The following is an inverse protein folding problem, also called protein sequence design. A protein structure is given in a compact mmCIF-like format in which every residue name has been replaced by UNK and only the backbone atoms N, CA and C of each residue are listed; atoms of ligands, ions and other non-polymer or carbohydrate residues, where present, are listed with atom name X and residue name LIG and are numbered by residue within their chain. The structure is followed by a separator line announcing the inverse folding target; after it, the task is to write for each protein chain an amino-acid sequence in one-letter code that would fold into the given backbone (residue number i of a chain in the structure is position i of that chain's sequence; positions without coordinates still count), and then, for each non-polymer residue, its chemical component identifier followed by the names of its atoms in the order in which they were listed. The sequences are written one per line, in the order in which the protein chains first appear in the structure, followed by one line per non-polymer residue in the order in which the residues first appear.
data_IF_248916717179
#
_entry.id   IF_248916717179
#
_cell.length_a   1.000
_cell.length_b   1.000
_cell.length_c   1.000
_cell.angle_alpha   90.00
_cell.angle_beta   90.00
_cell.angle_gamma   90.00
#
_symmetry.space_group_name_H-M   'P 1'
#
loop_
_entity.id
_entity.type
_entity.pdbx_description
1 polymer ?
#
# COMPACT_ATOMS: atom_id res chain seq x y z
N UNK A 1 8.21 4.40 -6.79
CA UNK A 1 7.68 3.19 -7.60
C UNK A 1 6.09 2.65 -7.41
N UNK A 2 6.11 2.67 -6.08
CA UNK A 2 4.60 2.53 -5.64
C UNK A 2 3.29 3.12 -4.91
N UNK A 3 3.94 4.82 -4.66
CA UNK A 3 2.91 5.57 -5.48
C UNK A 3 2.55 5.55 -7.13
N UNK A 4 3.19 5.36 -7.80
CA UNK A 4 2.22 5.07 -9.38
C UNK A 4 1.74 3.86 -9.33
N UNK A 5 1.85 2.67 -8.87
CA UNK A 5 0.61 1.89 -8.76
C UNK A 5 -0.55 1.57 -8.21
N UNK A 6 -0.20 2.79 -6.95
CA UNK A 6 -1.51 2.74 -6.43
C UNK A 6 -2.09 4.06 -6.94
N UNK A 7 -1.76 5.02 -7.14
CA UNK A 7 -2.62 6.49 -7.58
C UNK A 7 -2.99 6.30 -9.55
N UNK A 8 -1.87 5.35 -10.28
CA UNK A 8 -1.87 5.66 -11.67
C UNK A 8 -3.39 5.23 -12.03
N UNK A 9 -4.15 3.87 -10.98
CA UNK A 9 -5.30 3.47 -11.17
C UNK A 9 -6.34 4.39 -11.37
N UNK A 10 -6.30 5.50 -10.02
CA UNK A 10 -7.43 6.34 -9.61
C UNK A 10 -7.76 7.31 -9.96
N UNK A 11 -6.42 7.88 -11.06
CA UNK A 11 -6.21 9.01 -11.95
C UNK A 11 -6.55 8.53 -13.14
N UNK A 12 -6.78 7.37 -13.59
CA UNK A 12 -7.02 6.63 -15.15
C UNK A 12 -9.02 6.56 -14.75
N UNK A 13 -9.24 6.66 -13.60
CA UNK A 13 -10.83 6.43 -13.36
C UNK A 13 -10.96 7.78 -13.36
N UNK A 14 -10.39 8.65 -12.72
CA UNK A 14 -10.99 10.01 -12.69
C UNK A 14 -10.84 10.84 -14.64
N UNK A 15 -9.80 10.38 -14.91
CA UNK A 15 -9.71 10.75 -16.55
C UNK A 15 -10.19 9.94 -17.44
N UNK A 16 -10.88 9.70 -18.89
CA UNK A 16 -10.57 8.80 -19.52
C UNK A 16 -9.75 8.17 -19.93
N UNK A 17 -9.73 7.26 -19.83
CA UNK A 17 -7.99 6.08 -19.91
C UNK A 17 -7.03 6.56 -21.59
N UNK A 18 -7.69 6.65 -22.21
CA UNK A 18 -7.15 7.41 -23.27
C UNK A 18 -6.44 8.77 -23.30
N UNK A 19 -7.14 9.65 -22.85
CA UNK A 19 -7.25 11.15 -22.70
C UNK A 19 -5.48 10.89 -21.71
N UNK A 20 -5.56 10.49 -20.55
CA UNK A 20 -4.61 10.11 -19.37
C UNK A 20 -3.01 9.90 -19.90
N UNK A 21 -3.09 9.06 -20.75
CA UNK A 21 -2.14 8.17 -21.51
C UNK A 21 -1.39 8.83 -22.17
N UNK A 22 -1.87 9.88 -22.90
CA UNK A 22 -1.23 11.37 -23.92
C UNK A 22 0.22 11.70 -23.20
N UNK A 23 -0.50 12.49 -22.02
CA UNK A 23 0.70 13.46 -21.06
C UNK A 23 1.07 12.44 -20.55
N UNK A 24 1.09 11.43 -19.83
CA UNK A 24 1.69 9.84 -19.11
C UNK A 24 2.68 9.88 -19.66
N UNK A 25 2.74 9.65 -21.36
CA UNK A 25 4.15 9.04 -21.79
C UNK A 25 4.89 10.20 -22.38
N UNK A 26 4.12 11.39 -22.64
CA UNK A 26 5.31 12.41 -22.85
C UNK A 26 6.18 12.85 -21.64
N UNK A 27 5.40 12.79 -20.38
CA UNK A 27 6.35 13.17 -19.20
C UNK A 27 6.86 12.11 -19.08
N UNK A 28 7.02 10.47 -19.07
CA UNK A 28 8.18 9.72 -19.48
C UNK A 28 9.20 9.65 -19.96
N UNK A 29 8.66 10.47 -21.22
CA UNK A 29 10.10 9.91 -22.47
C UNK A 29 10.62 11.73 -22.38
N UNK A 30 9.70 12.63 -21.81
CA UNK A 30 10.75 14.32 -21.91
C UNK A 30 11.39 14.03 -20.72
N UNK A 31 10.56 13.66 -19.90
CA UNK A 31 11.37 14.16 -17.93
C UNK A 31 11.88 12.51 -17.74
N UNK A 32 11.11 11.70 -17.28
CA UNK A 32 11.08 10.35 -16.87
C UNK A 32 12.72 9.53 -16.85
N UNK A 33 12.06 9.34 -18.24
CA UNK A 33 13.81 8.79 -19.04
C UNK A 33 14.91 9.91 -18.59
N UNK A 34 15.14 10.46 -19.18
CA UNK A 34 16.41 11.21 -18.96
C UNK A 34 16.84 11.25 -17.61
N UNK A 35 16.16 11.59 -16.71
CA UNK A 35 16.45 11.91 -15.50
C UNK A 35 17.14 10.85 -14.80
N UNK A 36 16.05 9.41 -15.00
CA UNK A 36 16.51 8.25 -14.70
C UNK A 36 17.59 7.83 -15.24
N UNK A 37 18.20 7.84 -16.45
CA UNK A 37 19.27 7.80 -17.28
C UNK A 37 20.75 8.68 -16.51
N UNK A 38 20.08 9.98 -16.19
CA UNK A 38 20.98 11.01 -15.40
C UNK A 38 21.92 10.37 -14.53
N UNK A 39 20.51 9.98 -13.11
CA UNK A 39 21.38 9.32 -12.14
C UNK A 39 21.60 8.00 -11.77
N UNK A 40 21.56 6.97 -12.96
CA UNK A 40 22.21 6.07 -13.18
C UNK A 40 23.75 6.22 -13.65
N UNK A 41 23.91 7.13 -14.62
CA UNK A 41 25.26 7.57 -15.01
C UNK A 41 25.83 8.29 -14.40
N UNK A 42 25.74 9.21 -13.03
CA UNK A 42 26.40 9.82 -12.52
C UNK A 42 26.51 8.86 -10.91
N UNK A 43 25.31 8.24 -10.40
CA UNK A 43 25.92 7.06 -9.67
C UNK A 43 27.15 5.37 -10.27
N UNK A 44 26.91 5.48 -11.36
CA UNK A 44 27.76 4.35 -11.82
C UNK A 44 29.52 5.11 -12.06
N UNK A 45 29.56 6.57 -12.43
CA UNK A 45 30.66 7.48 -12.72
C UNK A 45 31.27 7.77 -11.37
N UNK A 46 31.21 8.12 -9.93
CA UNK A 46 31.06 8.86 -8.94
C UNK A 46 31.35 7.37 -8.13
N UNK A 47 30.66 6.41 -8.58
CA UNK A 47 30.65 4.91 -7.26
C UNK A 47 30.17 5.62 -5.78
N UNK A 48 29.89 6.42 -5.56
CA UNK A 48 30.06 6.96 -4.19
C UNK A 48 28.23 7.08 -3.62
N UNK A 49 27.71 7.28 -2.50
CA UNK A 49 26.40 7.70 -1.54
C UNK A 49 26.04 9.07 -2.49
N UNK A 50 25.13 9.39 -2.03
CA UNK A 50 23.83 10.18 -2.24
C UNK A 50 24.81 11.50 -1.99
N UNK A 51 25.48 11.48 -0.63
CA UNK A 51 26.29 12.41 -0.08
C UNK A 51 27.32 12.79 -0.63
N UNK A 52 28.37 11.85 -0.92
CA UNK A 52 29.25 12.26 -1.32
C UNK A 52 29.31 12.45 -3.09
N UNK A 53 28.26 12.34 -3.50
CA UNK A 53 28.19 12.27 -5.05
C UNK A 53 28.38 14.13 -5.35
N UNK A 54 27.63 15.06 -4.82
CA UNK A 54 27.51 16.25 -4.63
C UNK A 54 29.15 17.08 -4.12
N UNK A 55 30.07 16.38 -3.95
CA UNK A 55 30.96 17.06 -3.92
C UNK A 55 31.78 17.41 -4.71
N UNK A 56 31.50 16.94 -6.24
CA UNK A 56 31.67 18.22 -7.45
C UNK A 56 30.83 19.46 -7.75
N UNK A 57 29.81 19.73 -6.62
CA UNK A 57 29.22 20.84 -6.98
C UNK A 57 28.98 21.38 -5.33
N UNK A 58 29.53 21.81 -4.68
CA UNK A 58 29.28 22.39 -3.03
C UNK A 58 28.05 23.11 -2.37
N UNK A 59 27.48 23.89 -4.05
CA UNK A 59 26.47 24.50 -3.61
C UNK A 59 25.12 23.17 -3.40
N UNK A 60 25.01 22.24 -4.05
CA UNK A 60 24.15 21.42 -4.28
C UNK A 60 23.76 20.15 -3.11
N UNK A 61 25.23 20.13 -2.12
CA UNK A 61 25.34 19.56 -1.24
C UNK A 61 23.88 18.68 -0.02
N UNK A 62 23.48 20.10 -0.13
CA UNK A 62 22.15 20.19 0.63
C UNK A 62 20.88 18.75 -0.37
N UNK A 63 21.13 18.51 -1.53
CA UNK A 63 20.19 17.47 -2.37
C UNK A 63 20.64 16.02 -1.38
N UNK A 64 21.85 15.69 -1.17
CA UNK A 64 22.01 14.27 -0.87
C UNK A 64 21.68 14.33 0.92
N UNK A 65 21.66 15.49 1.59
CA UNK A 65 21.26 15.52 2.94
C UNK A 65 19.28 14.76 2.86
N UNK A 66 18.48 16.09 2.09
CA UNK A 66 17.43 15.87 1.69
C UNK A 66 16.84 14.53 1.32
N UNK A 67 17.53 14.00 -0.04
CA UNK A 67 17.53 12.54 -0.19
C UNK A 67 17.16 11.53 1.03
N UNK A 68 18.42 12.02 2.10
CA UNK A 68 18.76 10.75 2.89
C UNK A 68 17.49 10.86 3.86
N UNK A 69 17.02 12.26 4.38
CA UNK A 69 15.48 12.48 5.19
C UNK A 69 14.33 11.43 4.61
N UNK A 70 14.58 11.84 3.05
CA UNK A 70 12.97 11.61 2.27
C UNK A 70 13.20 9.95 2.66
N UNK A 71 14.55 9.18 1.96
CA UNK A 71 14.39 7.54 2.43
C UNK A 71 14.41 7.14 3.32
N UNK A 72 14.77 8.01 4.88
CA UNK A 72 14.23 7.62 5.69
C UNK A 72 12.47 7.63 6.59
N UNK A 73 11.81 8.47 5.96
CA UNK A 73 10.75 8.37 6.11
C UNK A 73 9.90 7.83 4.91
N UNK A 74 10.33 7.52 4.07
CA UNK A 74 9.75 6.33 3.01
C UNK A 74 10.09 4.70 3.47
N UNK A 75 10.97 4.91 4.08
CA UNK A 75 11.60 3.81 4.61
C UNK A 75 10.51 2.88 5.79
N UNK A 76 10.39 3.95 6.70
CA UNK A 76 9.42 3.75 8.02
C UNK A 76 7.73 3.44 7.60
N UNK A 77 7.44 4.43 6.41
CA UNK A 77 6.20 4.06 5.79
C UNK A 77 5.75 2.57 5.38
N UNK A 78 7.13 2.14 4.54
CA UNK A 78 6.96 1.20 3.79
C UNK A 78 7.42 -0.36 5.08
N UNK A 79 7.68 -0.05 6.07
CA UNK A 79 7.89 -1.05 7.03
C UNK A 79 6.25 -1.17 7.95
N UNK A 80 5.70 -0.15 8.06
CA UNK A 80 4.43 0.08 8.16
C UNK A 80 3.45 -0.88 7.43
N UNK A 81 4.04 -0.66 6.13
CA UNK A 81 2.90 -1.37 5.11
C UNK A 81 3.19 -2.97 5.03
N UNK A 82 4.26 -3.25 4.99
CA UNK A 82 4.60 -4.51 5.15
C UNK A 82 3.94 -4.99 6.00
N UNK A 83 4.16 -4.41 7.46
CA UNK A 83 4.05 -5.44 8.85
C UNK A 83 1.93 -5.48 8.59
N UNK A 84 1.38 -4.65 8.08
CA UNK A 84 0.40 -4.55 7.73
C UNK A 84 0.10 -6.16 6.84
N UNK A 85 0.49 -6.57 5.80
CA UNK A 85 1.02 -7.07 5.03
C UNK A 85 0.94 -8.63 5.81
N UNK A 86 2.27 -8.84 6.58
CA UNK A 86 2.49 -9.74 7.24
C UNK A 86 1.30 -9.99 8.65
N UNK A 87 0.53 -9.23 8.61
CA UNK A 87 -0.12 -9.43 9.94
C UNK A 87 -1.52 -10.15 8.93
N UNK A 88 -2.01 -9.71 7.65
CA UNK A 88 -2.92 -10.45 6.88
C UNK A 88 -2.43 -12.12 6.35
N UNK A 89 -1.28 -12.01 6.13
CA UNK A 89 -0.45 -13.46 5.70
C UNK A 89 -0.71 -14.22 6.87
N UNK A 90 -0.49 -13.96 8.12
CA UNK A 90 -0.67 -14.56 9.11
C UNK A 90 -1.91 -15.01 9.40
N UNK A 91 -3.04 -14.24 9.28
CA UNK A 91 -4.20 -14.55 9.90
C UNK A 91 -4.73 -15.44 8.40
N UNK A 92 -4.42 -15.56 7.27
CA UNK A 92 -5.19 -15.99 5.98
C UNK A 92 -4.95 -17.45 6.09
N UNK A 93 -3.31 -17.77 7.48
CA UNK A 93 -3.87 -19.74 7.82
C UNK A 93 -5.23 -19.83 8.60
N UNK A 94 -6.25 -19.41 8.79
CA UNK A 94 -7.33 -19.46 9.53
C UNK A 94 -8.04 -20.03 8.61
N UNK A 95 -8.81 -21.31 9.08
CA UNK A 95 -9.94 -21.84 7.89
C UNK A 95 -10.84 -20.79 8.22
N UNK A 96 -11.04 -20.03 8.69
CA UNK A 96 -12.24 -19.18 8.22
C UNK A 96 -11.79 -17.88 8.52
N UNK A 97 -11.72 -16.70 7.28
CA UNK A 97 -10.95 -15.76 7.14
C UNK A 97 -11.51 -14.21 8.09
N UNK A 98 -11.38 -13.49 9.06
CA UNK A 98 -11.75 -12.97 10.12
C UNK A 98 -12.10 -11.56 9.68
N UNK A 99 -12.19 -11.49 7.97
CA UNK A 99 -12.89 -10.61 7.29
C UNK A 99 -13.97 -11.16 6.29
N UNK A 100 -14.15 -12.92 6.67
CA UNK A 100 -15.17 -13.18 5.60
C UNK A 100 -16.76 -12.99 6.14
N UNK A 101 -16.71 -12.71 7.41
CA UNK A 101 -18.09 -13.28 8.18
C UNK A 101 -18.45 -11.26 8.97
N UNK A 102 -19.35 -11.17 9.31
CA UNK A 102 -19.94 -10.23 10.23
C UNK A 102 -20.18 -10.75 11.53
N UNK A 103 -19.48 -12.39 11.84
CA UNK A 103 -19.71 -12.57 13.27
C UNK A 103 -18.74 -12.22 14.31
N UNK A 104 -18.06 -11.00 14.50
CA UNK A 104 -17.24 -10.74 14.98
C UNK A 104 -17.17 -9.62 16.13
N UNK A 105 -15.78 -9.76 16.98
CA UNK A 105 -16.50 -8.96 18.24
C UNK A 105 -16.28 -7.10 17.63
N UNK A 106 -15.77 -7.12 16.38
CA UNK A 106 -15.37 -5.37 16.05
C UNK A 106 -15.94 -5.04 15.27
N UNK A 107 -17.35 -5.77 14.80
CA UNK A 107 -18.04 -5.59 13.37
C UNK A 107 -19.61 -4.42 14.13
N UNK A 108 -20.23 -3.73 13.29
CA UNK A 108 -21.01 -2.94 13.94
C UNK A 108 -22.17 -3.29 13.36
N UNK A 109 -23.71 -3.47 13.86
CA UNK A 109 -24.50 -3.81 13.25
C UNK A 109 -25.35 -3.48 11.39
N UNK A 110 -24.28 -2.48 11.15
CA UNK A 110 -24.41 -2.06 9.86
C UNK A 110 -23.48 -3.28 8.83
N UNK A 111 -22.79 -3.94 9.22
CA UNK A 111 -21.66 -4.89 8.30
C UNK A 111 -22.75 -5.95 7.66
N UNK A 112 -22.76 -6.13 6.59
CA UNK A 112 -23.22 -7.39 5.35
C UNK A 112 -22.33 -8.26 4.87
N UNK A 113 -22.13 -9.12 4.96
CA UNK A 113 -21.47 -10.43 4.06
C UNK A 113 -21.54 -10.49 2.85
N UNK A 114 -23.02 -10.14 2.14
CA UNK A 114 -23.23 -10.08 1.07
C UNK A 114 -23.21 -8.63 0.00
N UNK A 115 -22.71 -8.55 -0.64
CA UNK A 115 -22.82 -7.19 -1.33
C UNK A 115 -23.50 -7.34 -2.59
N UNK A 116 -24.21 -7.88 -2.53
CA UNK A 116 -25.61 -7.36 -3.26
C UNK A 116 -25.96 -6.07 -3.69
N UNK A 117 -25.65 -5.42 -4.24
CA UNK A 117 -25.92 -3.81 -5.42
C UNK A 117 -27.12 -4.08 -5.12
N UNK A 118 -28.26 -4.16 -4.33
CA UNK A 118 -29.37 -3.89 -4.37
C UNK A 118 -29.80 -2.51 -4.85
N UNK A 119 -29.68 -2.73 -6.47
CA UNK A 119 -30.17 -1.25 -6.82
C UNK A 119 -31.54 -0.60 -6.62
N UNK A 120 -31.62 0.23 -5.39
CA UNK A 120 -32.76 0.97 -4.60
C UNK A 120 -33.78 1.88 -6.02
N UNK A 121 -34.57 1.02 -6.94
CA UNK A 121 -34.85 1.18 -7.61
C UNK A 121 -36.48 2.00 -7.27
N UNK A 122 -36.27 2.96 -7.27
CA UNK A 122 -38.19 3.45 -6.66
C UNK A 122 -38.49 3.76 -5.51
N UNK A 123 -37.38 4.22 -4.32
CA UNK A 123 -37.93 4.61 -2.66
C UNK A 123 -39.04 3.61 -2.39
N UNK A 124 -39.67 1.89 -2.61
CA UNK A 124 -40.53 1.85 -1.54
C UNK A 124 -39.16 0.52 -1.13
N UNK A 125 -39.43 0.68 0.62
CA UNK A 125 -39.01 -0.49 0.84
C UNK A 125 -38.02 -2.17 0.13
N UNK A 126 -36.97 -1.65 0.34
CA UNK A 126 -36.41 -3.28 -0.25
C UNK A 126 -37.22 -4.08 1.25
N UNK A 127 -37.83 -4.81 1.23
CA UNK A 127 -38.70 -6.03 2.49
C UNK A 127 -37.39 -7.04 1.81
N UNK A 128 -36.05 -7.05 2.03
CA UNK A 128 -35.22 -7.76 1.95
C UNK A 128 -34.94 -8.10 3.27
N UNK A 129 -34.85 -9.41 3.80
CA UNK A 129 -34.59 -9.74 4.83
C UNK A 129 -32.89 -10.20 4.77
N UNK A 130 -31.69 -9.18 4.71
CA UNK A 130 -30.57 -9.32 4.67
C UNK A 130 -30.22 -9.69 6.45
N UNK A 131 -29.70 -10.64 6.31
CA UNK A 131 -29.53 -11.24 8.06
C UNK A 131 -30.49 -11.26 8.34
N UNK A 132 -32.02 -11.39 8.48
CA UNK A 132 -32.81 -11.62 9.10
C UNK A 132 -33.73 -10.02 9.87
N UNK A 133 -32.78 -9.19 9.22
CA UNK A 133 -33.48 -7.37 9.44
C UNK A 133 -34.14 -7.03 8.44
N UNK A 134 -35.07 -6.16 8.74
CA UNK A 134 -35.91 -5.37 7.54
C UNK A 134 -35.51 -4.18 7.75
N UNK A 135 -34.37 -3.98 6.44
CA UNK A 135 -33.82 -2.72 6.63
C UNK A 135 -34.11 -2.12 5.09
N UNK A 136 -34.12 -0.89 5.38
CA UNK A 136 -34.89 0.43 4.65
C UNK A 136 -33.04 0.50 3.48
N UNK A 137 -33.70 1.39 2.67
CA UNK A 137 -32.73 1.15 1.16
C UNK A 137 -31.90 2.66 1.49
N UNK A 138 -32.08 3.51 2.88
CA UNK A 138 -30.96 4.60 3.43
C UNK A 138 -29.98 3.61 4.22
N UNK A 139 -30.60 2.48 4.59
CA UNK A 139 -29.55 2.10 5.82
C UNK A 139 -28.44 1.04 5.07
N UNK A 140 -29.18 1.02 3.96
CA UNK A 140 -28.23 -0.07 2.73
C UNK A 140 -27.41 0.75 2.01
N UNK A 141 -27.59 1.93 2.34
CA UNK A 141 -26.81 2.52 1.35
C UNK A 141 -25.54 3.01 2.14
N UNK A 142 -25.75 2.87 3.88
CA UNK A 142 -24.40 3.21 5.20
C UNK A 142 -24.04 1.97 5.05
N UNK A 143 -24.72 0.19 4.77
CA UNK A 143 -23.91 -0.38 4.56
C UNK A 143 -22.41 -0.97 4.70
N UNK A 144 -21.42 -1.32 5.62
CA UNK A 144 -20.41 -1.49 5.54
C UNK A 144 -19.95 -2.97 5.40
N UNK A 145 -18.71 -2.95 4.64
CA UNK A 145 -18.09 -4.61 4.43
C UNK A 145 -17.28 -5.44 5.45
N UNK A 146 -17.75 -6.20 5.54
CA UNK A 146 -16.57 -6.70 6.64
C UNK A 146 -15.41 -6.77 6.53
N UNK A 147 -14.87 -6.87 5.07
CA UNK A 147 -13.29 -6.37 4.83
C UNK A 147 -13.00 -4.54 5.38
N UNK A 148 -13.83 -3.71 5.18
CA UNK A 148 -13.61 -2.48 5.30
C UNK A 148 -13.70 -2.45 7.45
N UNK A 149 -14.88 -2.78 7.80
CA UNK A 149 -14.54 -2.88 9.43
C UNK A 149 -13.44 -3.71 9.89
N UNK A 150 -13.36 -4.18 9.49
CA UNK A 150 -11.91 -5.30 9.95
C UNK A 150 -10.34 -4.60 10.16
N UNK A 151 -10.45 -4.23 8.90
CA UNK A 151 -9.23 -2.60 8.58
C UNK A 151 -9.68 -1.80 9.61
N UNK A 152 -11.09 -1.20 9.31
CA UNK A 152 -11.13 0.50 10.01
C UNK A 152 -11.24 0.36 11.88
N UNK A 153 -11.90 -1.04 12.25
CA UNK A 153 -11.97 -1.10 13.65
C UNK A 153 -10.95 -2.35 14.49
N UNK A 154 -10.55 -3.08 13.44
CA UNK A 154 -9.93 -3.82 14.31
C UNK A 154 -7.90 -3.83 13.61
N UNK A 155 -7.86 -3.62 12.69
CA UNK A 155 -6.26 -3.19 12.24
C UNK A 155 -6.31 -1.98 12.28
N UNK A 156 -6.87 -1.39 11.94
CA UNK A 156 -6.10 0.48 12.66
C UNK A 156 -6.71 1.21 13.71
N UNK A 157 -7.56 0.65 13.94
CA UNK A 157 -8.31 0.68 15.41
C UNK A 157 -8.47 2.70 15.66
N UNK A 158 -9.01 3.02 14.53
CA UNK A 158 -9.15 4.19 13.96
C UNK A 158 -10.38 5.41 14.92
N UNK A 159 -9.15 6.29 16.04
CA UNK A 159 -9.77 6.75 16.50
C UNK A 159 -10.78 8.07 16.38
N UNK A 160 -11.60 9.22 17.01
CA UNK A 160 -12.36 9.93 16.42
C UNK A 160 -11.83 11.43 15.96
N UNK A 161 -10.08 11.21 15.74
CA UNK A 161 -9.61 12.66 16.04
C UNK A 161 -7.79 12.58 16.10
N UNK A 162 -7.16 13.44 15.25
CA UNK A 162 -5.97 13.44 15.43
C UNK A 162 -5.40 13.98 16.74
N UNK A 163 -5.89 14.30 17.35
CA UNK A 163 -6.05 15.21 19.17
C UNK A 163 -6.37 13.92 20.01
N UNK A 164 -6.40 12.79 19.54
CA UNK A 164 -6.52 11.79 20.97
C UNK A 164 -6.20 10.30 20.09
N UNK A 165 -5.12 10.29 20.32
CA UNK A 165 -3.96 9.28 20.28
C UNK A 165 -4.84 7.96 20.75
N UNK A 166 -5.67 6.69 19.71
CA UNK A 166 -6.37 5.83 20.51
C UNK A 166 -5.47 4.35 21.07
N UNK A 167 -6.35 3.33 21.01
CA UNK A 167 -5.25 2.23 21.65
C UNK A 167 -4.69 1.45 20.90
N UNK A 168 -3.12 1.42 21.16
CA UNK A 168 -1.85 1.02 20.68
C UNK A 168 -2.67 -0.56 19.97
N UNK A 169 -2.75 -1.06 18.59
CA UNK A 169 -2.96 -2.60 19.04
C UNK A 169 -1.56 -3.28 19.19
N UNK A 170 -1.65 -4.41 20.11
CA UNK A 170 -0.57 -5.04 20.63
C UNK A 170 -0.36 -6.06 19.53
N UNK A 171 -1.28 -6.82 19.06
CA UNK A 171 -1.02 -7.85 17.71
C UNK A 171 -0.33 -7.01 16.21
N UNK A 172 -0.48 -5.95 16.18
CA UNK A 172 0.21 -5.14 15.14
C UNK A 172 1.60 -4.89 15.34
N UNK A 173 1.98 -4.32 16.85
CA UNK A 173 2.94 -3.75 17.46
C UNK A 173 4.07 -5.30 17.29
N UNK A 174 3.56 -6.56 17.61
CA UNK A 174 4.68 -7.40 17.67
C UNK A 174 4.85 -7.76 15.97
N UNK A 175 3.90 -7.23 15.09
CA UNK A 175 4.04 -8.04 13.84
C UNK A 175 5.29 -6.84 13.14
N UNK A 176 4.94 -5.10 13.83
CA UNK A 176 5.73 -4.56 13.27
C UNK A 176 7.42 -5.28 13.63
N UNK A 177 7.74 -5.57 14.87
CA UNK A 177 8.81 -5.66 15.90
C UNK A 177 9.89 -7.26 14.64
N UNK A 178 8.25 -8.10 14.29
CA UNK A 178 9.05 -9.38 13.67
C UNK A 178 9.29 -8.56 11.61
N UNK A 179 8.68 -8.25 11.45
CA UNK A 179 9.04 -7.31 10.51
C UNK A 179 10.59 -6.45 10.41
N UNK A 180 10.38 -5.93 11.23
CA UNK A 180 11.78 -4.88 11.44
C UNK A 180 12.92 -5.92 11.66
N UNK A 181 12.73 -7.13 12.23
CA UNK A 181 13.96 -7.76 12.30
C UNK A 181 14.72 -8.93 11.16
N UNK A 182 12.96 -9.41 10.31
CA UNK A 182 12.84 -10.29 9.14
C UNK A 182 14.20 -9.17 7.93
N UNK A 183 13.78 -8.09 8.12
CA UNK A 183 14.01 -6.67 7.18
C UNK A 183 15.69 -6.33 7.37
N UNK A 184 16.04 -6.34 9.22
CA UNK A 184 17.26 -6.38 9.69
C UNK A 184 18.30 -7.65 8.63
N UNK A 185 18.23 -9.03 9.12
CA UNK A 185 18.32 -9.96 8.57
C UNK A 185 18.30 -10.10 7.13
N UNK A 186 17.51 -10.02 6.31
CA UNK A 186 17.79 -9.72 5.23
C UNK A 186 18.73 -8.64 4.58
N UNK A 187 19.19 -7.04 5.39
CA UNK A 187 20.26 -6.39 4.91
C UNK A 187 21.54 -7.03 5.72
N UNK A 188 21.14 -7.76 6.72
CA UNK A 188 23.06 -7.63 7.74
C UNK A 188 23.73 -9.11 6.90
N UNK A 189 23.17 -10.03 5.99
CA UNK A 189 23.46 -10.53 4.56
C UNK A 189 24.24 -10.06 3.71
N UNK A 190 24.01 -9.00 3.09
CA UNK A 190 24.48 -7.72 2.42
C UNK A 190 23.71 -8.03 1.42
N UNK A 191 23.67 -7.04 0.30
CA UNK A 191 23.28 -6.56 -0.98
C UNK A 191 24.54 -7.58 -1.89
N UNK A 192 25.72 -8.25 -1.22
CA UNK A 192 26.21 -9.34 -1.92
C UNK A 192 25.59 -10.67 -2.00
N UNK A 193 24.45 -11.15 -1.56
CA UNK A 193 23.45 -12.41 -2.34
C UNK A 193 22.41 -11.85 -3.34
N UNK A 194 21.95 -10.87 -3.68
CA UNK A 194 21.05 -10.13 -5.03
C UNK A 194 21.60 -10.46 -6.39
N UNK A 195 23.03 -10.58 -6.35
CA UNK A 195 23.79 -10.68 -7.78
C UNK A 195 24.34 -11.78 -7.74
N UNK A 196 23.93 -13.00 -7.28
CA UNK A 196 23.42 -14.47 -7.43
C UNK A 196 22.78 -14.79 -8.19
N UNK A 197 22.07 -14.30 -9.06
CA UNK A 197 21.11 -14.91 -10.08
C UNK A 197 21.29 -14.74 -11.45
N UNK A 198 22.07 -16.04 -12.21
CA UNK A 198 22.27 -15.78 -13.73
C UNK A 198 20.80 -15.63 -14.33
N UNK A 199 20.51 -14.51 -14.80
CA UNK A 199 19.21 -14.27 -15.83
C UNK A 199 20.08 -15.59 -17.10
N UNK A 200 19.42 -16.76 -16.83
CA UNK A 200 19.49 -17.86 -17.62
C UNK A 200 18.47 -17.47 -18.79
N UNK A 201 18.84 -17.36 -20.09
CA UNK A 201 18.27 -16.87 -21.43
C UNK A 201 17.85 -18.13 -21.17
N UNK A 202 16.34 -18.31 -21.31
CA UNK A 202 15.70 -19.26 -22.25
C UNK A 202 16.19 -19.78 -23.61
N UNK A 203 16.50 -20.86 -23.07
CA UNK A 203 17.26 -21.40 -24.83
C UNK A 203 16.36 -21.67 -25.29
N UNK A 204 16.72 -20.89 -26.81
CA UNK A 204 16.12 -21.21 -28.13
C UNK A 204 17.58 -22.09 -28.11
N UNK A 205 17.32 -23.13 -28.38
CA UNK A 205 18.43 -24.11 -29.51
C UNK A 205 17.91 -24.78 -30.14
N UNK A 206 18.91 -26.01 -30.85
CA UNK A 206 19.26 -25.31 -32.10
C UNK A 206 18.55 -24.83 -33.48
#
# INVERSE_FOLDING_TARGET
MWLVFLTVPECIVCVSPGVFLIPYLLIVFVGGIPIFFLEIALGQFMKAGSINVWNIAPLFKGLGYSSMVIVFFCNTYYIMVLAWGFYYLIKSFSSTLPWSTCDNEWNTPNCLETFHHLHCGNASLANATVGGANLTCADLAEARSPIIEFWENKVLNISSGLDQPGRINWELMLCLMAVWVLVYFCVWKGVKSTGKVPFRPLGLGP
#
